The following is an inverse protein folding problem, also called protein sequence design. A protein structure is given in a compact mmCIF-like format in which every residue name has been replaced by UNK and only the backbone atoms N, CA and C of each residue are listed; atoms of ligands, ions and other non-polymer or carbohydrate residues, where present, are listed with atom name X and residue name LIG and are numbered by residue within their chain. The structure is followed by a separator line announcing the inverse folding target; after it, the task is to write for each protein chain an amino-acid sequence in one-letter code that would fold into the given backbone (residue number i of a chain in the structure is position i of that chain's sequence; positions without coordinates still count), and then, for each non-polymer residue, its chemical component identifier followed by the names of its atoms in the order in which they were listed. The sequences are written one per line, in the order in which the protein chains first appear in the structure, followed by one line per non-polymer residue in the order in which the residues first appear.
data_IF_942741151628
#
_entry.id   IF_942741151628
#
_cell.length_a   1.000
_cell.length_b   1.000
_cell.length_c   1.000
_cell.angle_alpha   90.00
_cell.angle_beta   90.00
_cell.angle_gamma   90.00
#
_symmetry.space_group_name_H-M   'P 1'
#
loop_
_entity.id
_entity.type
_entity.pdbx_description
1 polymer ?
#
# COMPACT_ATOMS: atom_id res chain seq x y z
N UNK A 1 -20.89 25.28 3.67
CA UNK A 1 -19.86 25.07 3.32
C UNK A 1 -19.62 23.45 2.25
N UNK A 2 -19.47 23.62 1.42
CA UNK A 2 -18.89 22.76 -0.15
C UNK A 2 -18.48 21.55 0.71
N UNK A 3 -18.70 20.33 1.23
CA UNK A 3 -17.65 19.10 1.26
C UNK A 3 -17.33 19.20 -0.36
N UNK A 4 -15.97 19.59 -0.46
CA UNK A 4 -15.42 19.48 -1.77
C UNK A 4 -14.86 17.62 -1.37
N UNK A 5 -15.69 17.09 -1.83
CA UNK A 5 -14.94 15.25 -1.69
C UNK A 5 -13.38 15.58 -2.83
N UNK A 6 -12.46 15.26 -2.26
CA UNK A 6 -10.87 15.06 -2.63
C UNK A 6 -11.57 13.70 -3.85
N UNK A 7 -11.39 14.35 -4.95
CA UNK A 7 -11.57 13.73 -6.19
C UNK A 7 -10.49 12.88 -6.54
N UNK A 8 -11.08 11.26 -6.29
CA UNK A 8 -9.94 10.01 -6.76
C UNK A 8 -9.68 10.06 -8.25
N UNK A 9 -8.14 9.72 -8.76
CA UNK A 9 -8.11 9.57 -10.11
C UNK A 9 -8.77 8.27 -10.69
N UNK A 10 -9.37 9.06 -11.95
CA UNK A 10 -9.94 8.17 -12.59
C UNK A 10 -9.01 7.15 -12.78
N UNK A 11 -9.66 5.93 -12.06
CA UNK A 11 -8.67 4.29 -12.72
C UNK A 11 -9.73 3.85 -14.02
N UNK A 12 -9.41 3.95 -14.89
CA UNK A 12 -9.41 2.85 -16.04
C UNK A 12 -9.50 1.61 -15.98
N UNK A 13 -8.52 1.02 -14.57
CA UNK A 13 -8.45 -0.55 -14.37
C UNK A 13 -9.73 -1.71 -14.60
N UNK A 14 -11.08 -0.95 -14.42
CA UNK A 14 -12.27 -1.96 -14.89
C UNK A 14 -12.29 -2.05 -16.12
N UNK A 15 -12.35 -1.26 -16.73
CA UNK A 15 -12.11 -1.06 -18.36
C UNK A 15 -11.05 -2.11 -18.74
N UNK A 16 -9.76 -1.63 -18.69
CA UNK A 16 -8.77 -2.44 -19.41
C UNK A 16 -8.79 -4.27 -18.63
N UNK A 17 -9.13 -4.36 -17.73
CA UNK A 17 -9.76 -5.40 -17.13
C UNK A 17 -10.58 -6.46 -17.80
N UNK A 18 -11.61 -5.86 -18.31
CA UNK A 18 -12.72 -6.42 -19.16
C UNK A 18 -12.86 -6.33 -20.33
N UNK A 19 -11.65 -5.23 -21.17
CA UNK A 19 -10.98 -5.56 -22.33
C UNK A 19 -10.02 -6.87 -22.19
N UNK A 20 -9.70 -6.96 -21.54
CA UNK A 20 -8.53 -8.43 -21.28
C UNK A 20 -9.16 -9.48 -21.24
N UNK A 21 -10.37 -9.75 -20.48
CA UNK A 21 -11.29 -10.78 -20.39
C UNK A 21 -11.78 -11.13 -21.83
N UNK A 22 -12.54 -9.96 -22.05
CA UNK A 22 -13.35 -10.44 -23.38
C UNK A 22 -12.01 -10.65 -24.79
N UNK A 23 -11.13 -10.17 -24.48
CA UNK A 23 -9.77 -10.72 -25.65
C UNK A 23 -9.76 -12.32 -25.37
N UNK A 24 -9.43 -12.25 -24.26
CA UNK A 24 -9.31 -13.71 -23.70
C UNK A 24 -10.34 -14.81 -23.77
N UNK A 25 -11.73 -14.69 -23.85
CA UNK A 25 -12.97 -15.17 -24.38
C UNK A 25 -13.36 -16.11 -22.56
N UNK A 26 -12.66 -15.36 -21.68
CA UNK A 26 -13.04 -15.85 -20.33
C UNK A 26 -14.95 -15.22 -20.13
N UNK A 27 -15.23 -15.75 -20.10
CA UNK A 27 -17.13 -15.75 -19.20
C UNK A 27 -16.78 -15.20 -17.85
N UNK A 28 -16.98 -13.68 -17.83
CA UNK A 28 -17.42 -13.51 -15.93
C UNK A 28 -18.64 -13.61 -15.72
N UNK A 29 -19.11 -15.11 -15.60
CA UNK A 29 -19.98 -15.41 -14.47
C UNK A 29 -19.51 -16.85 -13.81
N UNK A 30 -18.68 -17.33 -12.82
CA UNK A 30 -19.28 -18.11 -11.41
C UNK A 30 -19.42 -16.94 -10.29
N UNK A 31 -20.69 -17.06 -9.73
CA UNK A 31 -21.11 -16.80 -8.15
C UNK A 31 -20.05 -17.42 -7.67
N UNK A 32 -19.58 -16.86 -6.00
CA UNK A 32 -19.12 -17.12 -4.78
C UNK A 32 -19.78 -18.83 -4.84
N UNK A 33 -19.20 -19.71 -4.45
CA UNK A 33 -18.65 -20.46 -3.28
C UNK A 33 -17.93 -22.01 -3.76
N UNK A 34 -16.74 -22.12 -3.54
CA UNK A 34 -15.57 -23.35 -2.72
C UNK A 34 -14.67 -22.74 -2.39
N UNK A 35 -15.34 -22.93 -0.72
CA UNK A 35 -14.04 -22.73 0.22
C UNK A 35 -12.53 -23.79 0.32
N UNK A 36 -11.59 -23.51 -0.66
CA UNK A 36 -10.55 -25.00 -1.05
C UNK A 36 -9.35 -23.82 -0.82
N UNK A 37 -8.60 -24.47 0.21
CA UNK A 37 -6.86 -24.37 0.65
C UNK A 37 -6.06 -24.06 -0.35
N UNK A 38 -5.33 -22.45 -0.15
CA UNK A 38 -4.02 -22.57 -0.41
C UNK A 38 -3.70 -22.19 -2.12
N UNK A 39 -4.02 -20.80 -2.14
CA UNK A 39 -3.73 -20.28 -3.76
C UNK A 39 -2.78 -19.57 -3.51
N UNK A 40 -1.37 -20.04 -3.80
CA UNK A 40 0.01 -18.76 -3.87
C UNK A 40 -0.78 -17.94 -4.62
N UNK A 41 -0.39 -16.94 -3.67
CA UNK A 41 -0.60 -15.39 -4.29
C UNK A 41 0.54 -15.44 -4.88
N UNK A 42 0.79 -15.78 -6.11
CA UNK A 42 2.19 -15.27 -7.30
C UNK A 42 0.88 -13.88 -8.13
N UNK A 43 1.53 -12.74 -7.73
CA UNK A 43 1.28 -11.80 -8.16
C UNK A 43 2.12 -11.61 -9.45
N UNK A 44 1.67 -12.71 -10.86
CA UNK A 44 2.45 -12.75 -11.78
C UNK A 44 1.80 -11.29 -12.31
N UNK A 45 2.68 -10.47 -12.63
CA UNK A 45 2.42 -9.10 -13.32
C UNK A 45 0.98 -9.12 -14.23
N UNK A 46 -0.34 -8.91 -14.09
CA UNK A 46 -1.01 -8.61 -14.84
C UNK A 46 -0.76 -8.45 -15.81
N UNK A 47 -0.94 -9.43 -17.34
CA UNK A 47 -0.06 -8.92 -17.93
C UNK A 47 -0.80 -8.03 -18.92
N UNK A 48 -0.19 -6.74 -18.83
CA UNK A 48 -1.15 -5.98 -20.09
C UNK A 48 -1.53 -5.67 -21.39
N UNK A 49 -2.73 -6.68 -21.14
CA UNK A 49 -3.13 -6.92 -22.88
C UNK A 49 -3.85 -5.83 -23.91
N UNK A 50 -3.95 -4.97 -22.86
CA UNK A 50 -4.22 -3.77 -23.51
C UNK A 50 -3.17 -2.64 -23.09
N UNK A 51 -2.86 -1.41 -24.14
CA UNK A 51 -2.90 -0.23 -23.65
C UNK A 51 -3.11 1.15 -24.17
N UNK A 52 -3.09 1.76 -23.33
CA UNK A 52 -3.82 2.97 -23.28
C UNK A 52 -3.00 4.01 -24.27
N UNK A 53 -3.92 4.68 -24.91
CA UNK A 53 -3.29 5.48 -26.38
C UNK A 53 -2.62 6.94 -25.25
N UNK A 54 -1.71 7.12 -26.01
CA UNK A 54 -0.91 8.50 -25.70
C UNK A 54 -2.01 9.66 -26.31
N UNK A 55 -1.72 10.57 -26.19
CA UNK A 55 -2.56 11.80 -26.64
C UNK A 55 -2.50 12.26 -28.27
N UNK A 56 -1.40 11.77 -28.45
CA UNK A 56 -0.91 11.75 -29.91
C UNK A 56 -2.14 11.03 -30.85
N UNK A 57 -2.06 9.94 -30.64
CA UNK A 57 -3.33 8.82 -30.56
C UNK A 57 -4.79 8.57 -30.31
N UNK A 58 -5.14 9.95 -29.36
CA UNK A 58 -6.18 9.87 -29.13
C UNK A 58 -7.56 9.82 -30.08
N UNK A 59 -7.17 10.56 -31.19
CA UNK A 59 -8.34 10.86 -32.35
C UNK A 59 -8.46 9.63 -33.16
N UNK A 60 -7.54 8.81 -33.31
CA UNK A 60 -7.96 6.93 -33.51
C UNK A 60 -8.33 6.49 -32.56
N UNK A 61 -7.58 6.06 -31.72
CA UNK A 61 -7.99 5.27 -30.67
C UNK A 61 -7.90 5.46 -29.27
N UNK A 62 -8.84 5.19 -28.10
CA UNK A 62 -8.62 5.08 -26.67
C UNK A 62 -7.20 3.92 -26.39
N UNK A 63 -8.05 2.63 -26.44
CA UNK A 63 -7.24 1.26 -26.64
C UNK A 63 -6.29 0.74 -27.42
N UNK A 64 -5.30 0.04 -27.15
CA UNK A 64 -4.70 -0.69 -28.03
C UNK A 64 -3.76 -1.97 -27.74
N UNK A 65 -4.48 -3.50 -28.22
CA UNK A 65 -3.82 -4.83 -27.89
C UNK A 65 -3.02 -4.95 -28.77
N UNK A 66 -1.45 -4.64 -29.08
CA UNK A 66 -0.55 -4.81 -29.95
C UNK A 66 -1.00 -6.08 -30.27
N UNK A 67 -0.12 -6.52 -32.06
CA UNK A 67 -0.05 -7.20 -32.61
C UNK A 67 0.82 -8.11 -32.33
N UNK A 68 1.89 -7.82 -31.56
CA UNK A 68 2.53 -9.00 -31.01
C UNK A 68 1.89 -9.88 -29.60
N UNK A 69 0.79 -8.91 -28.71
CA UNK A 69 0.05 -9.67 -27.84
C UNK A 69 -1.07 -10.93 -28.49
N UNK A 70 -1.90 -9.97 -29.16
CA UNK A 70 -2.62 -10.95 -30.12
C UNK A 70 -1.79 -11.92 -31.00
N UNK A 71 -1.01 -12.23 -31.36
CA UNK A 71 -0.22 -13.35 -31.91
C UNK A 71 0.26 -14.63 -30.68
N UNK A 72 0.30 -14.09 -29.89
CA UNK A 72 0.08 -14.82 -27.97
C UNK A 72 -0.81 -15.41 -28.12
N UNK A 73 -2.27 -15.36 -28.65
CA UNK A 73 -3.32 -15.64 -28.43
C UNK A 73 -4.16 -16.30 -29.60
N UNK A 74 -4.04 -15.45 -30.62
CA UNK A 74 -4.87 -15.71 -31.91
C UNK A 74 -3.61 -16.69 -33.20
N UNK A 75 -4.20 -17.39 -34.20
CA UNK A 75 -2.57 -18.16 -34.70
C UNK A 75 -2.93 -16.58 -36.06
N UNK A 76 -1.27 -16.55 -36.82
CA UNK A 76 -1.58 -15.27 -37.36
C UNK A 76 -1.78 -13.89 -36.57
N UNK A 77 -2.21 -13.82 -35.60
CA UNK A 77 -2.38 -12.45 -34.73
C UNK A 77 -4.31 -11.76 -35.39
N UNK A 78 -4.69 -12.77 -36.18
CA UNK A 78 -6.10 -12.85 -36.96
C UNK A 78 -6.76 -12.70 -35.57
N UNK A 79 -7.70 -11.67 -35.17
CA UNK A 79 -8.74 -11.72 -33.90
C UNK A 79 -10.12 -12.10 -34.52
N UNK A 80 -10.71 -13.25 -33.75
CA UNK A 80 -11.99 -13.71 -34.41
C UNK A 80 -12.96 -12.46 -34.25
N UNK A 81 -14.33 -12.27 -35.43
CA UNK A 81 -14.96 -11.27 -35.17
C UNK A 81 -16.07 -11.63 -33.89
N UNK A 82 -16.23 -12.83 -33.33
CA UNK A 82 -16.43 -12.83 -32.18
C UNK A 82 -16.51 -12.33 -30.98
N UNK A 83 -14.56 -12.33 -30.97
CA UNK A 83 -14.57 -11.17 -30.07
C UNK A 83 -14.21 -9.78 -30.13
N UNK A 84 -13.87 -9.69 -31.31
CA UNK A 84 -14.50 -7.98 -31.49
C UNK A 84 -16.02 -7.65 -31.39
N UNK A 85 -17.03 -8.55 -31.36
CA UNK A 85 -18.13 -8.48 -30.93
C UNK A 85 -18.30 -8.09 -29.73
N UNK A 86 -17.82 -9.09 -28.41
CA UNK A 86 -17.74 -9.40 -27.37
C UNK A 86 -16.83 -8.22 -26.97
N UNK A 87 -15.87 -7.05 -27.37
CA UNK A 87 -15.11 -5.93 -27.03
C UNK A 87 -16.40 -5.03 -27.23
N UNK A 88 -16.97 -4.78 -28.19
CA UNK A 88 -17.59 -3.94 -28.64
C UNK A 88 -19.36 -3.49 -27.99
N UNK A 89 -19.51 -5.08 -27.06
CA UNK A 89 -20.76 -5.20 -26.33
C UNK A 89 -20.02 -4.91 -25.05
N UNK A 90 -18.93 -4.46 -24.41
CA UNK A 90 -18.56 -4.62 -22.82
C UNK A 90 -19.56 -3.27 -22.71
N UNK A 91 -19.67 -3.47 -21.14
CA UNK A 91 -20.63 -2.44 -20.35
C UNK A 91 -20.79 -3.03 -19.13
N UNK A 92 -20.87 -2.38 -18.35
CA UNK A 92 -20.93 -2.26 -16.53
C UNK A 92 -20.51 -1.08 -15.85
N UNK A 93 -20.50 -1.40 -14.32
CA UNK A 93 -20.30 -0.47 -13.39
C UNK A 93 -19.15 -0.13 -13.81
N UNK A 94 -18.33 0.94 -13.79
CA UNK A 94 -16.59 1.44 -14.18
C UNK A 94 -16.38 1.20 -15.51
N UNK A 95 -17.04 0.52 -16.44
CA UNK A 95 -16.50 0.27 -17.82
C UNK A 95 -16.88 1.05 -18.46
N UNK A 96 -15.82 1.95 -19.36
CA UNK A 96 -16.27 2.76 -20.21
C UNK A 96 -17.12 2.48 -21.43
N UNK A 97 -17.89 2.75 -21.94
CA UNK A 97 -19.23 2.31 -23.44
C UNK A 97 -18.18 2.20 -24.59
N UNK A 98 -18.32 1.17 -25.27
CA UNK A 98 -17.23 0.79 -26.39
C UNK A 98 -18.25 1.72 -27.43
N UNK A 99 -17.42 2.16 -28.69
CA UNK A 99 -18.08 2.96 -30.04
C UNK A 99 -17.60 1.77 -31.01
N UNK A 100 -16.30 1.52 -31.14
CA UNK A 100 -15.57 0.30 -32.14
C UNK A 100 -14.65 -0.22 -31.79
N UNK A 101 -14.44 -1.32 -32.05
CA UNK A 101 -13.05 -2.55 -32.08
C UNK A 101 -12.63 -2.38 -33.84
N UNK A 102 -11.41 -2.62 -34.16
CA UNK A 102 -10.87 -2.19 -35.48
C UNK A 102 -9.54 -3.56 -35.76
N UNK A 103 -9.39 -4.14 -36.30
CA UNK A 103 -7.95 -5.03 -36.23
C UNK A 103 -7.03 -4.25 -37.48
N UNK A 104 -6.02 -3.79 -37.05
CA UNK A 104 -5.21 -2.97 -37.76
C UNK A 104 -3.63 -3.63 -37.91
N UNK A 105 -2.51 -3.61 -38.66
CA UNK A 105 -1.62 -3.82 -38.77
C UNK A 105 -1.13 -3.31 -37.17
N UNK A 106 -0.69 -2.74 -36.34
CA UNK A 106 -0.79 -2.39 -35.32
C UNK A 106 -1.27 -3.90 -34.16
N UNK A 107 -2.10 -3.71 -34.05
CA UNK A 107 -3.13 -4.78 -33.45
C UNK A 107 -4.83 -4.34 -33.29
N UNK A 108 -5.45 -4.75 -32.26
CA UNK A 108 -6.53 -4.42 -31.97
C UNK A 108 -6.45 -2.74 -31.31
N UNK A 109 -7.30 -2.24 -32.09
CA UNK A 109 -7.74 -1.21 -31.94
C UNK A 109 -8.86 -0.87 -31.17
N UNK A 110 -9.50 -0.18 -29.86
CA UNK A 110 -10.98 0.03 -29.13
C UNK A 110 -10.88 1.35 -29.23
N UNK A 111 -11.89 2.12 -29.47
CA UNK A 111 -12.22 3.09 -29.16
C UNK A 111 -13.76 3.39 -28.18
N UNK A 112 -14.11 4.11 -27.15
CA UNK A 112 -14.80 4.36 -26.04
C UNK A 112 -15.57 5.12 -26.86
N UNK A 113 -16.95 4.68 -26.46
CA UNK A 113 -18.25 6.44 -26.89
C UNK A 113 -18.22 7.23 -25.72
N UNK A 114 -17.17 8.28 -26.08
CA UNK A 114 -16.30 9.45 -25.31
C UNK A 114 -17.90 10.21 -25.12
N UNK A 115 -18.51 10.62 -26.06
CA UNK A 115 -20.05 10.87 -25.45
C UNK A 115 -21.02 10.81 -24.46
N UNK A 116 -21.32 9.05 -24.74
CA UNK A 116 -22.18 8.21 -23.68
C UNK A 116 -21.29 8.44 -22.40
N UNK A 117 -19.90 8.49 -22.52
CA UNK A 117 -19.09 8.22 -21.15
C UNK A 117 -19.30 9.62 -20.59
N UNK A 118 -19.09 10.51 -21.25
CA UNK A 118 -19.20 12.04 -20.29
C UNK A 118 -20.13 12.69 -20.04
N UNK A 119 -21.43 12.07 -20.91
CA UNK A 119 -23.36 12.11 -20.78
C UNK A 119 -23.17 11.62 -19.19
N UNK A 120 -22.77 10.30 -19.10
CA UNK A 120 -22.55 9.40 -17.77
C UNK A 120 -21.93 9.93 -16.55
N UNK A 121 -20.87 10.26 -16.55
CA UNK A 121 -20.00 11.20 -15.80
C UNK A 121 -20.76 12.86 -15.37
N UNK A 122 -21.23 13.13 -16.65
CA UNK A 122 -22.05 14.59 -15.91
C UNK A 122 -23.86 14.24 -15.07
N UNK A 123 -23.96 13.03 -15.05
CA UNK A 123 -25.23 12.82 -15.19
C UNK A 123 -24.86 12.19 -13.56
N UNK A 124 -23.90 12.31 -12.78
CA UNK A 124 -23.63 11.56 -11.46
C UNK A 124 -23.07 10.48 -11.24
N UNK A 125 -23.06 9.70 -12.37
CA UNK A 125 -21.91 8.79 -12.85
C UNK A 125 -20.66 8.77 -12.77
N UNK A 126 -20.00 9.83 -11.83
CA UNK A 126 -18.40 10.02 -11.90
C UNK A 126 -18.27 8.88 -10.55
N UNK A 127 -18.47 8.70 -10.02
CA UNK A 127 -18.42 7.59 -9.16
C UNK A 127 -18.11 6.24 -9.49
N UNK A 128 -19.16 5.67 -10.33
CA UNK A 128 -18.64 4.59 -10.85
C UNK A 128 -17.07 4.24 -11.77
N UNK A 129 -16.63 5.24 -12.43
CA UNK A 129 -15.15 5.28 -12.72
C UNK A 129 -14.57 5.28 -11.41
N UNK A 130 -14.78 5.80 -10.78
CA UNK A 130 -13.73 6.18 -8.98
C UNK A 130 -13.74 5.10 -8.07
N UNK A 131 -14.55 4.13 -8.39
CA UNK A 131 -14.08 3.70 -7.49
C UNK A 131 -13.27 2.60 -7.69
N UNK A 132 -12.58 2.03 -6.46
CA UNK A 132 -11.39 1.57 -6.35
C UNK A 132 -11.91 -0.36 -6.94
N UNK A 133 -11.30 -1.30 -7.49
CA UNK A 133 -11.45 -2.07 -7.75
C UNK A 133 -11.21 -3.09 -7.08
N UNK A 134 -10.87 -3.20 -5.89
CA UNK A 134 -11.35 -3.96 -4.86
C UNK A 134 -11.77 -3.19 -3.41
N UNK A 135 -12.32 -3.54 -2.46
CA UNK A 135 -12.43 -3.25 -1.53
C UNK A 135 -11.49 -4.25 -0.60
N UNK A 136 -10.23 -3.66 -0.03
CA UNK A 136 -9.43 -4.56 0.46
C UNK A 136 -10.27 -4.89 2.52
N UNK A 137 -9.78 -5.57 2.91
CA UNK A 137 -9.93 -5.84 4.29
C UNK A 137 -8.56 -5.86 4.89
N UNK A 138 -8.47 -4.96 6.22
CA UNK A 138 -7.45 -4.85 6.99
C UNK A 138 -6.92 -3.85 7.47
N UNK A 139 -5.63 -3.86 8.16
CA UNK A 139 -5.54 -2.81 9.22
C UNK A 139 -4.02 -2.86 8.51
N UNK A 140 -3.76 -1.15 8.30
CA UNK A 140 -2.22 -0.80 7.93
C UNK A 140 -2.08 0.28 9.27
N UNK A 141 -0.43 -0.27 9.18
CA UNK A 141 -0.08 1.09 9.76
C UNK A 141 1.40 1.84 9.64
N UNK A 142 1.17 3.11 9.47
CA UNK A 142 1.65 3.96 8.72
C UNK A 142 2.55 5.00 9.41
N UNK A 143 3.95 4.47 9.72
CA UNK A 143 4.92 4.68 10.02
C UNK A 143 5.63 5.80 9.45
N UNK A 144 6.08 7.53 10.27
CA UNK A 144 6.36 8.75 9.96
C UNK A 144 7.57 9.05 10.72
N UNK A 145 8.22 8.34 10.41
CA UNK A 145 9.72 8.59 11.51
C UNK A 145 9.96 10.31 11.61
N UNK A 146 9.85 10.94 10.82
CA UNK A 146 9.91 12.64 10.68
C UNK A 146 8.91 12.81 11.61
N UNK A 147 8.06 12.36 12.68
CA UNK A 147 7.20 13.07 13.16
C UNK A 147 7.45 12.46 14.59
N UNK A 148 8.73 11.58 14.67
CA UNK A 148 8.65 10.88 16.30
C UNK A 148 9.47 11.66 16.98
N UNK A 149 8.94 11.97 18.15
CA UNK A 149 9.62 12.86 19.18
C UNK A 149 11.03 12.58 19.45
N UNK A 150 12.15 13.12 19.03
CA UNK A 150 13.24 13.29 19.68
C UNK A 150 13.61 14.23 20.50
N UNK A 151 14.40 13.91 21.57
CA UNK A 151 13.96 14.30 23.13
C UNK A 151 13.19 15.17 23.10
N UNK A 152 13.34 16.36 22.67
CA UNK A 152 12.36 17.75 22.73
C UNK A 152 11.08 17.38 21.65
N UNK A 153 9.67 17.85 22.45
CA UNK A 153 8.28 17.67 21.79
C UNK A 153 8.88 18.10 20.38
N UNK A 154 8.46 17.94 18.95
CA UNK A 154 8.71 17.89 17.85
C UNK A 154 7.87 19.13 17.60
N UNK A 155 8.35 20.33 17.25
CA UNK A 155 8.01 22.19 17.49
C UNK A 155 7.91 21.81 15.74
N UNK A 156 7.07 22.83 15.34
CA UNK A 156 7.11 22.49 13.68
C UNK A 156 8.35 23.66 12.85
N UNK A 157 8.85 24.59 13.96
CA UNK A 157 10.59 25.21 13.60
C UNK A 157 11.22 24.13 13.51
N UNK A 158 11.24 22.80 13.94
CA UNK A 158 11.81 21.72 13.83
C UNK A 158 12.19 21.27 12.74
N UNK A 159 10.93 21.11 11.27
CA UNK A 159 10.38 20.22 10.24
C UNK A 159 11.43 20.74 9.25
N UNK A 160 12.34 19.76 8.73
CA UNK A 160 12.75 20.06 7.54
C UNK A 160 12.19 20.12 6.15
N UNK A 161 11.87 20.86 5.23
CA UNK A 161 11.28 20.14 3.93
C UNK A 161 11.43 18.99 3.68
N UNK A 162 12.06 17.98 3.98
CA UNK A 162 12.55 16.90 3.04
C UNK A 162 11.27 16.47 4.37
N UNK A 163 11.30 16.45 5.68
CA UNK A 163 10.16 16.24 6.84
C UNK A 163 9.03 16.36 6.47
N UNK A 164 8.54 17.31 5.90
CA UNK A 164 7.24 18.14 5.73
C UNK A 164 7.08 17.15 3.94
N UNK A 165 7.84 16.55 3.66
CA UNK A 165 7.53 15.77 2.33
C UNK A 165 7.43 14.16 2.52
N UNK A 166 7.93 13.74 3.48
CA UNK A 166 7.66 12.87 4.24
C UNK A 166 6.39 12.61 4.84
N UNK A 167 6.01 13.66 5.55
CA UNK A 167 4.67 13.99 6.63
C UNK A 167 3.48 13.85 4.70
N UNK A 168 3.41 14.44 4.48
CA UNK A 168 2.80 14.32 3.12
C UNK A 168 2.49 13.49 1.98
N UNK A 169 3.88 12.94 2.11
CA UNK A 169 3.43 11.57 1.50
C UNK A 169 2.61 10.16 2.25
N UNK A 170 2.89 10.49 3.64
CA UNK A 170 2.81 9.74 4.27
C UNK A 170 0.81 10.03 4.56
N UNK A 171 0.51 11.12 4.60
CA UNK A 171 -1.17 11.34 4.45
C UNK A 171 -1.83 10.99 3.52
N UNK A 172 -0.82 11.63 2.37
CA UNK A 172 -1.54 10.58 1.01
C UNK A 172 -1.81 9.43 0.48
N UNK A 173 -0.93 8.60 1.34
CA UNK A 173 -0.80 6.95 0.75
C UNK A 173 -1.97 7.02 2.35
N UNK A 174 -1.93 7.12 3.32
CA UNK A 174 -2.84 6.82 4.13
C UNK A 174 -4.63 7.32 3.18
N UNK A 175 -4.63 8.37 3.00
CA UNK A 175 -6.22 8.67 2.34
C UNK A 175 -6.31 7.73 0.69
N UNK A 176 -5.36 7.28 0.48
CA UNK A 176 -5.33 6.14 -0.76
C UNK A 176 -6.04 4.99 -0.08
N UNK A 177 -5.22 4.53 1.18
CA UNK A 177 -5.65 3.18 1.49
C UNK A 177 -6.74 3.09 2.20
N UNK A 178 -6.87 4.13 2.81
CA UNK A 178 -8.42 3.78 3.32
C UNK A 178 -9.26 4.48 2.32
N UNK A 179 -9.43 4.67 1.34
CA UNK A 179 -10.49 4.66 0.06
C UNK A 179 -10.10 3.45 -0.41
N UNK A 180 -9.24 2.53 -0.47
CA UNK A 180 -9.27 1.46 -0.79
C UNK A 180 -9.89 -0.20 0.05
N UNK A 181 -10.41 0.73 1.16
CA UNK A 181 -11.35 -0.10 2.36
C UNK A 181 -10.29 -0.28 3.41
N UNK A 182 -8.89 -0.42 3.02
CA UNK A 182 -8.26 -0.49 4.87
C UNK A 182 -8.66 0.52 5.83
N UNK A 183 -8.27 -0.30 6.94
CA UNK A 183 -8.06 0.68 8.12
C UNK A 183 -7.26 1.14 8.57
N UNK A 184 -6.44 2.37 8.35
CA UNK A 184 -5.19 2.95 8.37
C UNK A 184 -5.11 3.80 9.97
N UNK A 185 -4.10 3.05 10.70
CA UNK A 185 -3.50 4.73 11.89
C UNK A 185 -2.50 4.62 11.31
N UNK A 186 -1.82 6.03 11.93
CA UNK A 186 -0.39 6.77 11.55
C UNK A 186 -0.11 6.84 13.06
N UNK A 187 1.31 6.50 13.06
CA UNK A 187 2.65 6.01 13.88
C UNK A 187 3.64 7.42 13.24
N UNK A 188 4.24 7.93 14.57
CA UNK A 188 3.34 8.38 15.61
C UNK A 188 2.28 9.14 15.84
N UNK A 189 1.48 8.52 17.35
CA UNK A 189 0.02 10.05 17.42
C UNK A 189 1.15 10.77 18.45
N UNK A 190 0.56 12.30 17.68
CA UNK A 190 1.01 13.47 18.08
C UNK A 190 0.40 13.56 19.53
N UNK A 191 0.79 14.47 20.48
CA UNK A 191 0.17 15.20 22.15
C UNK A 191 -0.91 16.36 21.53
N UNK A 192 -2.16 15.52 21.87
CA UNK A 192 -3.41 16.58 21.78
C UNK A 192 -2.68 18.39 22.16
N UNK A 193 -3.00 19.10 21.14
CA UNK A 193 -2.89 20.54 21.90
C UNK A 193 -1.55 21.06 20.99
N UNK A 194 -0.55 19.83 20.64
CA UNK A 194 0.63 20.59 19.93
C UNK A 194 0.68 21.71 19.25
N UNK A 195 1.34 22.56 18.81
CA UNK A 195 2.02 23.21 17.31
C UNK A 195 1.94 22.58 16.66
N UNK A 196 2.67 21.36 16.37
CA UNK A 196 2.96 20.47 15.73
C UNK A 196 1.08 20.18 14.74
N UNK A 197 0.20 19.32 15.62
CA UNK A 197 -1.25 19.26 15.21
C UNK A 197 -1.61 20.45 14.44
N UNK A 198 -1.63 21.56 15.30
CA UNK A 198 -2.17 22.83 14.45
C UNK A 198 -1.55 22.85 13.40
N UNK A 199 -0.12 22.97 12.91
CA UNK A 199 0.72 23.09 11.86
C UNK A 199 0.27 22.15 10.64
N UNK A 200 0.16 20.80 10.71
CA UNK A 200 -0.06 20.10 10.10
C UNK A 200 -1.71 20.36 9.80
N UNK A 201 -2.75 20.51 10.49
CA UNK A 201 -3.95 21.23 10.14
C UNK A 201 -4.42 21.99 9.61
N UNK A 202 -3.28 22.96 9.63
CA UNK A 202 -3.18 24.36 8.74
C UNK A 202 -2.60 23.95 7.06
N UNK A 203 -1.81 22.84 7.05
CA UNK A 203 -1.65 22.32 5.59
C UNK A 203 -2.98 21.68 4.72
N UNK A 204 -4.09 21.50 5.72
CA UNK A 204 -4.84 20.51 5.48
C UNK A 204 -4.55 18.69 5.93
N UNK A 205 -3.93 18.14 6.46
CA UNK A 205 -3.34 17.41 7.36
C UNK A 205 -3.68 17.09 8.61
N UNK A 206 -5.15 15.77 8.45
CA UNK A 206 -5.72 15.17 9.64
C UNK A 206 -4.57 14.25 10.63
N UNK A 207 -3.40 14.31 11.00
CA UNK A 207 -3.03 13.65 11.97
C UNK A 207 -3.42 13.24 13.17
N UNK A 208 -3.38 11.67 13.94
CA UNK A 208 -3.97 11.81 15.00
C UNK A 208 -3.25 11.96 16.12
N UNK A 209 -4.15 12.52 16.45
CA UNK A 209 -3.61 13.63 18.17
C UNK A 209 -4.70 12.84 19.45
N UNK A 210 -3.59 12.36 20.44
CA UNK A 210 -4.28 11.60 21.51
C UNK A 210 -3.91 12.90 22.72
N UNK A 211 -4.77 12.32 23.99
CA UNK A 211 -4.73 13.35 25.01
C UNK A 211 -3.32 12.80 25.66
N UNK A 212 -2.60 13.20 26.02
CA UNK A 212 -1.49 12.72 26.91
C UNK A 212 -2.02 12.54 28.30
N UNK A 213 -2.59 11.60 28.50
CA UNK A 213 -3.06 11.46 29.16
C UNK A 213 -2.53 9.69 30.21
N UNK A 214 -1.69 9.28 29.36
CA UNK A 214 -0.77 8.14 30.34
C UNK A 214 0.62 8.44 30.32
N UNK A 215 1.70 8.43 31.07
CA UNK A 215 2.77 8.87 31.55
C UNK A 215 3.37 7.62 30.44
N UNK A 216 4.17 8.42 29.23
CA UNK A 216 4.54 7.14 28.41
C UNK A 216 5.07 6.28 28.74
N UNK A 217 6.23 6.64 30.32
CA UNK A 217 7.08 5.39 30.94
C UNK A 217 6.15 4.42 31.54
N UNK A 218 4.95 4.38 32.09
CA UNK A 218 4.19 3.76 32.64
C UNK A 218 3.47 2.52 31.29
N UNK A 219 3.50 3.58 30.39
CA UNK A 219 3.01 2.80 28.63
C UNK A 219 4.42 1.58 28.41
N UNK A 220 5.45 2.57 28.46
CA UNK A 220 6.44 2.05 27.43
C UNK A 220 6.80 0.44 28.77
N UNK A 221 7.10 0.91 30.20
CA UNK A 221 7.10 -0.10 31.18
C UNK A 221 6.12 -1.22 31.22
N UNK A 222 4.89 -0.91 30.91
CA UNK A 222 3.87 -1.94 30.63
C UNK A 222 4.15 -2.93 29.25
N UNK A 223 4.38 -2.27 28.09
CA UNK A 223 5.58 -3.11 27.19
C UNK A 223 6.22 -3.89 27.35
N UNK A 224 7.11 -3.23 28.13
CA UNK A 224 8.48 -3.89 27.99
C UNK A 224 8.01 -4.94 29.14
N UNK A 225 7.42 -4.91 30.39
CA UNK A 225 6.78 -6.07 30.98
C UNK A 225 6.27 -7.25 29.79
N UNK A 226 5.31 -6.87 29.08
CA UNK A 226 4.68 -7.76 28.18
C UNK A 226 5.37 -8.41 27.23
N UNK A 227 6.47 -7.55 26.90
CA UNK A 227 7.64 -8.29 26.23
C UNK A 227 8.65 -9.26 26.96
N UNK A 228 9.01 -8.89 27.97
CA UNK A 228 9.33 -9.66 28.97
C UNK A 228 8.99 -10.93 29.96
N UNK A 229 7.20 -11.21 29.44
CA UNK A 229 6.85 -12.06 29.65
C UNK A 229 5.88 -12.57 28.27
N UNK A 230 6.65 -12.23 26.82
CA UNK A 230 6.08 -12.69 25.86
C UNK A 230 6.79 -14.48 25.92
N UNK A 231 6.08 -15.45 25.22
CA UNK A 231 6.56 -16.58 24.81
C UNK A 231 7.62 -16.51 23.80
N UNK A 232 7.74 -15.33 23.07
CA UNK A 232 8.46 -15.18 22.06
C UNK A 232 9.99 -14.58 22.56
N UNK A 233 10.37 -13.88 23.72
CA UNK A 233 11.43 -14.12 24.52
C UNK A 233 12.98 -14.84 24.18
N UNK A 234 13.77 -14.07 23.31
CA UNK A 234 14.90 -14.94 23.25
C UNK A 234 15.05 -14.69 24.47
N UNK A 235 16.05 -16.10 24.84
CA UNK A 235 17.02 -16.01 26.38
C UNK A 235 18.01 -16.07 25.92
N UNK A 236 19.10 -15.48 26.34
CA UNK A 236 20.46 -15.01 26.49
C UNK A 236 21.23 -16.33 26.34
N UNK A 237 20.85 -17.38 26.82
CA UNK A 237 20.99 -19.02 26.52
C UNK A 237 21.39 -19.59 25.01
N UNK A 238 20.59 -19.21 23.96
CA UNK A 238 21.15 -19.44 22.79
C UNK A 238 22.08 -18.91 22.25
N UNK A 239 23.10 -18.20 22.62
CA UNK A 239 24.26 -17.87 22.68
C UNK A 239 25.16 -18.72 22.49
N UNK A 240 24.89 -20.08 22.75
CA UNK A 240 25.53 -20.86 23.06
C UNK A 240 25.11 -22.08 21.34
N UNK A 241 24.95 -22.03 20.28
CA UNK A 241 25.01 -22.63 19.37
C UNK A 241 25.25 -22.18 18.07
N UNK A 242 27.09 -21.44 18.07
CA UNK A 242 27.74 -21.75 16.58
C UNK A 242 27.56 -23.10 16.48
N UNK A 243 27.09 -23.48 15.11
CA UNK A 243 28.14 -24.84 14.60
C UNK A 243 29.21 -24.07 13.98
N UNK A 244 30.18 -24.68 14.70
CA UNK A 244 31.42 -25.04 14.36
C UNK A 244 31.53 -24.60 12.66
N UNK A 245 32.16 -23.88 11.92
CA UNK A 245 32.65 -24.09 10.42
C UNK A 245 32.83 -22.30 10.12
N UNK A 246 34.45 -22.20 10.27
CA UNK A 246 35.40 -21.44 10.38
C UNK A 246 35.43 -20.18 8.98
N UNK A 247 35.70 -19.22 9.18
CA UNK A 247 36.17 -18.88 8.15
C UNK A 247 35.89 -17.10 8.45
N UNK A 248 36.57 -15.89 9.46
CA UNK A 248 37.37 -15.01 8.65
C UNK A 248 36.58 -13.93 8.51
N UNK A 249 36.82 -12.44 9.28
CA UNK A 249 36.91 -11.13 8.69
C UNK A 249 35.65 -9.84 8.71
N UNK A 250 36.17 -9.18 9.97
CA UNK A 250 36.04 -7.72 9.99
C UNK A 250 34.71 -7.17 9.71
N UNK A 251 34.09 -6.71 10.75
CA UNK A 251 33.40 -5.24 10.72
C UNK A 251 32.59 -4.87 11.93
N UNK A 252 33.69 -4.14 13.12
CA UNK A 252 32.72 -3.64 13.93
C UNK A 252 31.83 -3.11 13.95
N UNK A 253 30.23 -2.88 14.00
CA UNK A 253 29.57 -2.08 14.71
C UNK A 253 28.67 -2.82 16.09
N UNK A 254 29.47 -2.04 17.07
CA UNK A 254 29.03 -1.00 17.43
C UNK A 254 28.11 -1.08 19.00
N UNK A 255 28.46 -1.25 20.09
CA UNK A 255 27.70 -1.01 21.39
C UNK A 255 26.46 -2.11 21.52
N UNK A 256 26.88 -3.74 21.89
CA UNK A 256 25.42 -4.51 22.21
C UNK A 256 25.30 -3.63 23.74
N UNK A 257 24.16 -2.76 24.00
CA UNK A 257 23.68 -2.87 24.98
C UNK A 257 23.27 -4.07 25.58
N UNK A 258 24.13 -3.82 26.92
CA UNK A 258 24.38 -5.21 28.10
C UNK A 258 22.75 -5.53 28.66
N UNK A 259 21.76 -5.50 28.42
CA UNK A 259 20.13 -5.71 28.83
C UNK A 259 18.98 -4.81 27.85
N UNK A 260 19.18 -5.18 26.43
CA UNK A 260 18.30 -5.26 25.29
C UNK A 260 17.26 -6.57 25.39
N UNK A 261 15.75 -6.20 25.88
CA UNK A 261 15.42 -7.36 25.40
C UNK A 261 15.03 -7.85 23.85
N UNK A 262 15.26 -9.06 23.58
CA UNK A 262 15.08 -9.99 22.25
C UNK A 262 13.78 -10.62 22.25
N UNK A 263 13.10 -10.06 21.44
CA UNK A 263 11.82 -10.65 20.64
C UNK A 263 11.98 -11.64 19.50
N UNK A 264 11.78 -12.32 18.89
CA UNK A 264 11.57 -13.80 18.11
C UNK A 264 10.18 -13.06 17.23
N UNK A 265 10.60 -11.94 15.97
CA UNK A 265 9.10 -11.68 15.72
C UNK A 265 8.95 -13.02 14.63
N UNK A 266 10.09 -13.63 13.85
CA UNK A 266 9.80 -14.64 12.77
C UNK A 266 8.90 -15.32 13.48
N UNK A 267 9.46 -16.39 14.85
CA UNK A 267 8.08 -17.23 15.53
C UNK A 267 7.40 -16.85 15.72
N UNK A 268 6.47 -15.88 16.37
CA UNK A 268 5.75 -14.55 16.82
C UNK A 268 4.65 -15.15 15.65
N UNK A 269 5.27 -14.60 14.17
CA UNK A 269 4.44 -14.34 13.18
C UNK A 269 4.04 -15.97 12.29
N UNK A 270 4.66 -16.97 12.40
CA UNK A 270 4.77 -18.23 11.90
C UNK A 270 3.91 -18.87 13.11
N UNK A 271 3.56 -18.37 13.54
CA UNK A 271 2.82 -19.80 14.75
C UNK A 271 1.42 -18.89 15.18
N UNK A 272 1.53 -17.87 14.96
CA UNK A 272 -0.18 -16.69 14.61
C UNK A 272 -0.32 -16.56 13.36
N UNK A 273 -0.26 -17.38 12.50
CA UNK A 273 -0.14 -17.11 11.24
C UNK A 273 -0.78 -15.88 10.29
N UNK A 274 -0.37 -14.99 10.97
CA UNK A 274 -0.47 -13.72 10.47
C UNK A 274 0.32 -13.23 8.97
N UNK A 275 -0.81 -12.92 8.35
CA UNK A 275 0.14 -12.80 6.68
C UNK A 275 0.44 -10.88 6.81
N UNK A 276 1.86 -11.02 5.87
CA UNK A 276 2.35 -9.87 5.15
C UNK A 276 3.44 -9.62 6.32
N UNK A 277 3.73 -10.34 7.02
CA UNK A 277 5.18 -10.38 7.71
C UNK A 277 6.34 -9.93 6.59
N UNK A 278 7.26 -9.35 6.75
CA UNK A 278 8.55 -9.10 6.05
C UNK A 278 9.57 -10.14 6.73
N UNK A 279 10.24 -11.07 5.85
CA UNK A 279 11.50 -12.05 6.41
C UNK A 279 12.48 -11.11 7.04
N UNK A 280 12.81 -10.02 6.50
CA UNK A 280 13.70 -9.38 6.89
C UNK A 280 13.91 -8.59 8.38
N UNK A 281 13.04 -8.60 8.86
CA UNK A 281 12.35 -7.98 10.45
C UNK A 281 12.72 -8.77 11.35
N UNK A 282 13.58 -9.95 11.75
CA UNK A 282 13.76 -11.20 12.11
C UNK A 282 13.46 -11.07 13.91
N UNK A 283 13.57 -9.74 14.28
CA UNK A 283 14.08 -9.49 15.96
C UNK A 283 13.93 -8.20 16.31
N UNK A 284 13.00 -7.80 17.44
CA UNK A 284 12.65 -6.70 17.88
C UNK A 284 13.48 -6.33 19.12
N UNK A 285 14.35 -5.32 19.05
CA UNK A 285 15.51 -5.17 20.31
C UNK A 285 14.39 -4.02 21.07
N UNK A 286 14.45 -4.50 22.34
CA UNK A 286 13.81 -3.26 23.61
C UNK A 286 14.89 -2.51 24.48
N UNK A 287 14.88 -1.45 24.80
CA UNK A 287 15.90 -0.88 25.50
C UNK A 287 15.31 0.25 26.41
N UNK A 288 15.20 0.05 27.65
CA UNK A 288 14.68 0.90 28.32
C UNK A 288 16.24 1.98 28.82
N UNK A 289 16.06 3.09 28.00
CA UNK A 289 17.26 4.55 28.22
C UNK A 289 17.21 5.07 29.96
N UNK A 290 17.79 4.60 30.62
CA UNK A 290 18.10 4.98 32.20
C UNK A 290 19.35 5.83 31.55
N UNK A 291 18.62 7.26 31.77
CA UNK A 291 19.87 8.06 32.13
C UNK A 291 20.73 7.74 33.38
N UNK A 292 21.93 7.44 33.19
CA UNK A 292 23.07 7.59 33.81
C UNK A 292 23.44 9.10 34.04
N UNK A 293 23.05 9.84 35.05
CA UNK A 293 23.76 11.14 35.81
C UNK A 293 24.93 10.86 36.05
N UNK A 294 25.94 10.30 34.97
CA UNK A 294 27.30 10.83 35.55
C UNK A 294 27.54 12.30 36.10
N UNK A 295 27.24 12.58 36.95
CA UNK A 295 27.92 13.92 37.60
C UNK A 295 29.42 13.50 37.83
N UNK A 296 30.49 13.79 37.19
CA UNK A 296 31.64 14.16 37.16
C UNK A 296 32.17 15.42 36.64
N UNK A 297 32.17 16.26 37.77
CA UNK A 297 32.64 17.36 37.31
C UNK A 297 34.14 18.08 38.36
N UNK A 298 35.55 17.81 37.26
CA UNK A 298 36.07 18.58 38.01
C UNK A 298 36.83 19.97 38.11
N UNK A 299 37.15 20.55 39.01
CA UNK A 299 37.59 22.12 38.52
C UNK A 299 39.16 22.11 38.36
#
# INVERSE_FOLDING_TARGET
MENSEPLSALRISPTVRALGAALRGKRENVPECSQGNGDRISPEPEKLWFKESTAKNLRTRDFLSPTTVLGTLFADGQVPPAVISKVTALHGSGVLPMAAGEVTREGLRVRVDRAAAFRAVLAGGAADYLKPSRQNQGWVVINCPALHAKPDTPTPEMLTLGHLRSVLLSDHVGALLRKQGFAVSYCPTLPDNSKMVTFLQALGIDWPAAPTSWPTEEREEKILEALEKSPYREQDTDRGRRTSGGGGGSGAEEGEMEGALRVNLKRAFQEEGLLGYDPSIGTCTGASETQRADNDFPC
#
